data_IF_165622660158
#
_entry.id   IF_165622660158
#
_cell.length_a   1.000
_cell.length_b   1.000
_cell.length_c   1.000
_cell.angle_alpha   90.00
_cell.angle_beta   90.00
_cell.angle_gamma   90.00
#
_symmetry.space_group_name_H-M   'P 1'
#
loop_
_entity.id
_entity.type
_entity.pdbx_description
1 polymer ?
#
# COMPACT_ATOMS: atom_id res chain seq x y z
N UNK A 1 10.87 -9.86 -6.14
CA UNK A 1 9.31 -9.00 -5.60
C UNK A 1 8.57 -9.45 -4.56
N UNK A 2 8.37 -8.96 -3.57
CA UNK A 2 8.03 -9.72 -2.45
C UNK A 2 6.64 -10.13 -2.52
N UNK A 3 5.92 -9.44 -2.87
CA UNK A 3 4.14 -9.43 -3.59
C UNK A 3 3.92 -10.52 -4.65
N UNK A 4 5.09 -10.90 -5.33
CA UNK A 4 4.90 -12.17 -6.57
C UNK A 4 5.27 -13.00 -5.62
N UNK A 5 6.26 -13.22 -4.81
CA UNK A 5 6.77 -14.28 -3.85
C UNK A 5 6.02 -14.43 -2.49
N UNK A 6 5.37 -13.81 -2.05
CA UNK A 6 3.83 -14.08 -1.13
C UNK A 6 2.98 -14.79 -2.13
N UNK A 7 2.18 -14.21 -3.63
CA UNK A 7 1.53 -14.43 -4.30
C UNK A 7 1.95 -16.09 -4.65
N UNK A 8 2.66 -16.40 -5.10
CA UNK A 8 3.38 -17.70 -5.32
C UNK A 8 3.31 -18.58 -4.41
N UNK A 9 3.70 -17.66 -3.17
CA UNK A 9 3.46 -18.78 -1.90
C UNK A 9 2.11 -19.42 -1.27
N UNK A 10 1.46 -18.42 -1.50
CA UNK A 10 -0.16 -18.49 -1.19
C UNK A 10 -0.69 -19.59 -2.32
N UNK A 11 -0.32 -19.93 -3.65
CA UNK A 11 -0.62 -20.25 -4.50
C UNK A 11 -0.63 -22.13 -4.46
N UNK A 12 0.70 -21.95 -3.87
CA UNK A 12 1.60 -23.40 -4.51
C UNK A 12 1.91 -23.73 -2.58
N UNK A 13 1.54 -23.09 -1.66
CA UNK A 13 1.66 -24.02 -0.48
C UNK A 13 0.43 -23.87 0.83
N UNK A 14 -0.44 -25.12 0.94
CA UNK A 14 -1.74 -25.24 1.61
C UNK A 14 -1.12 -24.81 3.34
N UNK A 15 -0.03 -24.95 3.54
CA UNK A 15 0.69 -24.91 5.18
C UNK A 15 0.24 -22.74 5.17
N UNK A 16 0.87 -21.98 4.24
CA UNK A 16 1.14 -20.83 4.23
C UNK A 16 -0.35 -20.23 3.84
N UNK A 17 -0.93 -20.73 2.57
CA UNK A 17 -2.07 -20.00 3.06
C UNK A 17 -2.94 -20.07 4.27
N UNK A 18 -3.23 -21.28 4.51
CA UNK A 18 -4.09 -21.28 6.43
C UNK A 18 -3.49 -20.35 7.52
N UNK A 19 -2.14 -20.28 7.21
CA UNK A 19 -1.51 -19.16 8.22
C UNK A 19 -1.78 -17.91 7.64
N UNK A 20 -1.98 -17.14 6.40
CA UNK A 20 -2.41 -15.90 6.22
C UNK A 20 -3.71 -15.94 6.35
N UNK A 21 -4.56 -16.91 6.05
CA UNK A 21 -5.80 -16.69 6.57
C UNK A 21 -6.44 -16.97 8.43
N UNK A 22 -5.41 -17.15 8.66
CA UNK A 22 -5.18 -17.26 10.74
C UNK A 22 -4.51 -15.95 11.03
N UNK A 23 -4.33 -15.03 10.23
CA UNK A 23 -3.88 -13.31 10.75
C UNK A 23 -4.70 -13.10 10.97
N UNK A 24 -4.71 -11.54 12.52
CA UNK A 24 -5.45 -11.06 12.83
C UNK A 24 -5.92 -9.76 11.62
N UNK A 25 -7.43 -9.90 10.96
CA UNK A 25 -7.75 -9.02 10.16
C UNK A 25 -7.43 -7.56 10.58
N UNK A 26 -8.45 -7.44 11.82
CA UNK A 26 -8.34 -5.68 12.38
C UNK A 26 -6.85 -5.38 12.75
N UNK A 27 -5.94 -5.97 12.93
CA UNK A 27 -4.48 -5.84 12.90
C UNK A 27 -3.88 -5.70 11.46
N UNK A 28 -4.41 -6.28 10.28
CA UNK A 28 -3.93 -6.04 9.10
C UNK A 28 -4.68 -4.99 8.66
N UNK A 29 -6.15 -4.43 9.00
CA UNK A 29 -6.51 -3.07 8.62
C UNK A 29 -5.91 -2.20 9.16
N UNK A 30 -5.68 -2.36 10.77
CA UNK A 30 -5.11 -1.16 11.71
C UNK A 30 -3.79 -0.50 11.10
N UNK A 31 -2.89 -1.56 10.74
CA UNK A 31 -1.39 -0.78 10.43
C UNK A 31 -1.43 -0.63 9.18
N UNK A 32 -2.41 0.07 8.47
CA UNK A 32 -2.42 0.33 7.19
C UNK A 32 -2.83 2.07 7.34
N UNK A 33 -3.31 2.01 8.71
CA UNK A 33 -3.24 3.48 9.23
C UNK A 33 -1.93 4.35 9.47
N UNK A 34 -0.68 3.57 9.89
CA UNK A 34 0.80 4.10 9.47
C UNK A 34 0.80 4.63 8.02
N UNK A 35 0.49 4.48 7.13
CA UNK A 35 0.04 4.94 5.64
C UNK A 35 0.31 6.65 5.40
N UNK A 36 -0.34 7.28 6.57
CA UNK A 36 -0.31 8.67 6.88
C UNK A 36 1.20 9.35 6.79
N UNK A 37 1.95 8.69 7.15
CA UNK A 37 3.58 8.89 7.32
C UNK A 37 3.92 9.44 5.77
N UNK A 38 2.61 8.72 4.82
CA UNK A 38 3.03 9.08 2.95
C UNK A 38 3.40 10.79 3.03
N UNK A 39 2.57 11.45 3.65
CA UNK A 39 2.73 12.72 3.98
C UNK A 39 3.42 13.80 3.85
N UNK A 40 4.68 12.63 4.46
CA UNK A 40 6.08 13.25 3.87
C UNK A 40 6.90 13.66 2.85
N UNK A 41 6.18 12.74 1.80
CA UNK A 41 6.30 13.12 0.51
C UNK A 41 5.90 14.62 -0.06
N UNK A 42 5.02 14.91 0.34
CA UNK A 42 4.45 16.07 0.22
C UNK A 42 5.35 16.89 0.82
N UNK A 43 5.88 16.55 2.01
CA UNK A 43 6.89 17.54 2.25
C UNK A 43 8.19 17.57 2.00
N UNK A 44 8.95 16.69 1.46
CA UNK A 44 9.72 16.43 0.32
C UNK A 44 10.02 17.34 -0.72
N UNK A 45 8.47 17.04 -2.16
CA UNK A 45 8.48 17.71 -2.29
C UNK A 45 8.47 19.45 -2.67
N UNK A 46 7.77 19.92 -1.52
CA UNK A 46 8.25 21.53 -1.35
C UNK A 46 9.49 21.74 -0.52
N UNK A 47 10.52 20.81 -0.73
CA UNK A 47 11.81 20.71 -0.59
C UNK A 47 12.46 21.22 -1.49
N UNK A 48 12.16 20.32 -2.37
CA UNK A 48 12.42 20.11 -3.99
C UNK A 48 13.02 18.74 -3.99
N UNK A 49 13.01 17.92 -3.23
CA UNK A 49 13.85 16.78 -2.89
C UNK A 49 12.90 15.60 -3.96
N UNK A 50 11.45 15.40 -4.01
CA UNK A 50 10.85 14.62 -4.55
C UNK A 50 9.98 15.04 -5.42
N UNK A 51 9.83 14.65 -7.31
CA UNK A 51 8.72 15.10 -8.00
C UNK A 51 8.05 15.63 -7.51
N UNK A 52 7.07 16.37 -8.08
CA UNK A 52 5.43 16.33 -7.56
C UNK A 52 4.55 15.29 -8.78
N UNK A 53 5.10 14.72 -9.67
CA UNK A 53 4.41 13.53 -10.26
C UNK A 53 4.76 12.08 -9.57
N UNK A 54 5.56 12.18 -8.65
CA UNK A 54 5.43 11.18 -8.00
C UNK A 54 4.74 11.98 -6.23
N UNK A 55 5.38 12.52 -5.70
CA UNK A 55 5.06 12.82 -4.32
C UNK A 55 3.20 13.84 -4.57
N UNK A 56 2.65 13.67 -5.07
CA UNK A 56 1.33 14.30 -5.10
C UNK A 56 0.34 12.90 -5.06
N UNK A 57 0.42 11.90 -6.30
CA UNK A 57 -0.19 10.86 -5.85
C UNK A 57 0.00 9.67 -4.94
N UNK A 58 0.84 9.46 -4.51
CA UNK A 58 1.69 8.66 -3.12
C UNK A 58 1.26 9.28 -2.22
N UNK A 59 1.94 10.28 -2.24
CA UNK A 59 1.20 11.27 -0.37
C UNK A 59 0.09 11.04 -0.19
N UNK A 60 -0.94 11.27 -1.47
CA UNK A 60 -2.11 11.89 -1.00
C UNK A 60 -2.81 10.45 -0.78
N UNK A 61 -2.78 9.47 -1.73
CA UNK A 61 -3.11 8.17 -1.81
C UNK A 61 -3.02 7.30 -0.33
N UNK A 62 -1.32 7.40 -0.21
CA UNK A 62 -1.66 6.76 1.24
C UNK A 62 -1.79 7.50 2.37
N UNK A 63 -2.11 8.77 2.50
CA UNK A 63 -2.77 9.50 3.61
C UNK A 63 -4.08 9.23 3.43
N UNK A 64 -5.08 9.34 2.52
CA UNK A 64 -6.11 8.98 1.73
C UNK A 64 -6.33 7.41 2.99
N UNK A 65 -5.69 6.48 2.37
CA UNK A 65 -6.00 4.85 2.78
C UNK A 65 -5.45 5.12 4.45
N UNK A 66 -4.34 5.39 4.75
CA UNK A 66 -4.32 5.98 6.93
C UNK A 66 -4.91 6.03 7.07
N UNK A 67 -5.56 7.39 6.97
CA UNK A 67 -7.35 8.24 7.71
C UNK A 67 -8.11 7.61 7.43
N UNK A 68 -8.43 6.66 6.47
CA UNK A 68 -9.70 6.12 6.54
C UNK A 68 -9.74 4.75 7.21
N UNK A 69 -8.53 3.92 7.41
CA UNK A 69 -8.25 2.43 8.08
C UNK A 69 -8.86 3.02 9.39
N UNK A 70 -8.74 3.56 10.26
CA UNK A 70 -9.61 3.45 11.84
C UNK A 70 -11.12 3.54 11.34
N UNK A 71 -11.97 4.30 10.48
CA UNK A 71 -13.08 3.99 10.66
C UNK A 71 -13.37 2.90 10.13
N UNK A 72 -12.50 2.28 8.82
CA UNK A 72 -13.20 0.74 8.14
C UNK A 72 -12.87 -0.09 9.21
N UNK A 73 -11.62 -0.07 10.54
CA UNK A 73 -11.72 -0.65 11.69
C UNK A 73 -12.65 -0.98 12.55
N UNK A 74 -13.50 0.47 12.75
CA UNK A 74 -14.31 0.80 13.69
C UNK A 74 -15.39 0.31 12.80
N UNK A 75 -15.96 0.21 11.63
CA UNK A 75 -16.99 -0.68 11.02
C UNK A 75 -16.74 -1.59 10.96
N UNK A 76 -15.71 -3.16 11.15
CA UNK A 76 -15.42 -3.72 11.19
C UNK A 76 -16.24 -4.64 12.61
N UNK A 77 -15.50 -3.60 13.72
CA UNK A 77 -15.88 -3.16 15.21
C UNK A 77 -17.55 -3.71 15.25
N UNK A 78 -18.15 -2.50 14.64
CA UNK A 78 -19.85 -2.35 15.35
C UNK A 78 -20.62 -3.50 14.35
N UNK A 79 -19.96 -3.90 13.30
CA UNK A 79 -20.76 -4.65 12.08
C UNK A 79 -19.53 -5.93 11.51
N UNK A 80 -19.51 -7.39 12.12
CA UNK A 80 -18.66 -8.13 11.88
C UNK A 80 -19.01 -8.69 9.97
N UNK A 81 -20.21 -8.47 9.69
CA UNK A 81 -20.54 -8.37 8.14
C UNK A 81 -20.86 -7.71 7.24
N UNK A 82 -19.47 -6.48 7.53
CA UNK A 82 -18.96 -5.43 7.20
C UNK A 82 -17.94 -5.77 6.02
N UNK A 83 -17.24 -7.10 6.62
CA UNK A 83 -16.14 -7.98 5.77
C UNK A 83 -16.84 -8.44 4.25
N UNK A 84 -17.67 -8.88 4.47
CA UNK A 84 -18.47 -9.01 3.00
C UNK A 84 -18.99 -8.29 2.22
N UNK A 85 -19.21 -7.01 2.85
CA UNK A 85 -20.03 -5.65 1.93
C UNK A 85 -18.77 -5.04 1.09
N UNK A 86 -19.16 -4.98 -0.07
CA UNK A 86 -18.34 -3.72 -1.71
C UNK A 86 -17.90 -3.02 -0.91
N UNK A 87 -18.03 -2.15 0.12
CA UNK A 87 -17.25 -0.87 0.60
C UNK A 87 -15.39 -1.76 1.20
N UNK A 88 -15.57 -2.85 2.01
CA UNK A 88 -14.47 -3.70 2.24
C UNK A 88 -13.37 -4.02 1.18
N UNK A 89 -14.16 -4.71 0.22
CA UNK A 89 -13.62 -5.04 -1.10
C UNK A 89 -12.72 -3.63 -2.08
N UNK A 90 -13.86 -2.80 -2.09
CA UNK A 90 -13.41 -1.38 -2.86
C UNK A 90 -12.30 -0.83 -1.71
N UNK A 91 -12.25 -0.41 -0.52
CA UNK A 91 -11.20 0.15 -0.06
C UNK A 91 -10.04 -0.64 -0.10
N UNK A 92 -10.19 -2.19 0.19
CA UNK A 92 -8.51 -2.63 -0.30
C UNK A 92 -8.32 -2.67 -1.28
N UNK A 93 -9.25 -2.60 -2.93
CA UNK A 93 -8.30 -2.45 -4.11
C UNK A 93 -8.25 -1.08 -4.39
N UNK A 94 -8.51 0.32 -3.43
CA UNK A 94 -8.35 1.28 -3.61
C UNK A 94 -6.87 1.33 -2.71
N UNK A 95 -6.41 0.82 -1.90
CA UNK A 95 -5.06 0.53 -1.05
C UNK A 95 -4.13 -0.27 -2.22
N UNK A 96 -4.51 -0.60 -3.02
CA UNK A 96 -3.66 -1.56 -3.80
C UNK A 96 -3.32 -0.64 -4.97
N UNK A 97 -4.38 -0.04 -5.80
CA UNK A 97 -4.68 1.00 -6.40
C UNK A 97 -3.16 2.22 -6.09
N UNK A 98 -3.59 2.31 -5.10
CA UNK A 98 -2.83 3.39 -4.53
C UNK A 98 -0.84 3.28 -5.01
N UNK A 99 -0.60 2.10 -4.64
CA UNK A 99 0.82 1.57 -4.85
C UNK A 99 1.15 1.49 -6.28
N UNK A 100 0.05 1.05 -6.59
CA UNK A 100 0.21 0.45 -8.35
C UNK A 100 0.80 2.03 -9.15
N UNK A 101 -0.02 2.99 -8.75
CA UNK A 101 0.02 4.56 -9.09
C UNK A 101 1.33 5.21 -8.34
N UNK A 102 1.41 5.09 -7.24
CA UNK A 102 2.77 5.35 -7.08
C UNK A 102 4.04 4.98 -7.30
N UNK A 103 4.25 3.71 -7.56
CA UNK A 103 5.26 2.68 -8.26
C UNK A 103 5.81 3.28 -10.02
N UNK A 104 4.38 3.33 -10.24
CA UNK A 104 4.55 3.91 -11.74
C UNK A 104 4.78 4.93 -12.23
N UNK A 105 4.22 6.03 -11.20
CA UNK A 105 4.69 7.98 -10.77
C UNK A 105 6.05 7.62 -10.55
N UNK A 106 6.91 7.10 -9.89
CA UNK A 106 7.94 7.29 -9.15
C UNK A 106 8.91 6.68 -10.20
N UNK A 107 8.77 5.19 -10.97
CA UNK A 107 9.53 4.94 -12.07
C UNK A 107 9.14 6.00 -13.58
N UNK A 108 8.53 6.47 -13.41
CA UNK A 108 8.49 7.54 -14.49
C UNK A 108 9.20 8.85 -14.36
N UNK A 109 9.15 8.87 -13.11
CA UNK A 109 10.18 10.35 -12.64
C UNK A 109 11.29 9.62 -12.29
N UNK A 110 11.90 8.69 -12.28
CA UNK A 110 13.13 8.03 -11.58
C UNK A 110 14.36 8.87 -12.03
N UNK A 111 14.50 9.52 -13.40
CA UNK A 111 15.36 9.52 -13.76
C UNK A 111 16.31 8.34 -15.14
N UNK A 112 15.50 7.18 -14.63
CA UNK A 112 15.91 5.94 -15.94
C UNK A 112 15.49 5.66 -17.03
N UNK A 113 14.39 6.73 -17.18
CA UNK A 113 13.93 6.66 -18.49
C UNK A 113 14.39 7.99 -19.27
N UNK A 114 15.30 8.18 -19.78
CA UNK A 114 15.66 9.37 -20.75
C UNK A 114 14.58 10.39 -21.04
N UNK A 115 14.20 11.54 -21.51
CA UNK A 115 13.25 12.27 -21.60
C UNK A 115 12.21 12.29 -20.85
N UNK A 116 11.74 11.24 -19.70
CA UNK A 116 10.34 11.72 -18.99
C UNK A 116 10.67 12.08 -17.79
N UNK A 117 12.01 12.35 -16.88
CA UNK A 117 12.47 12.94 -15.74
C UNK A 117 12.15 14.76 -15.92
N UNK A 118 11.89 15.22 -15.39
CA UNK A 118 12.48 16.33 -14.79
C UNK A 118 13.68 16.89 -13.94
N UNK A 119 13.74 17.84 -13.99
CA UNK A 119 15.37 18.36 -13.55
C UNK A 119 14.95 17.75 -11.72
N UNK A 120 14.17 17.28 -11.01
CA UNK A 120 14.36 16.88 -10.10
C UNK A 120 13.50 15.41 -10.58
N UNK A 121 14.11 14.33 -9.30
CA UNK A 121 13.69 12.74 -9.85
C UNK A 121 13.59 12.40 -8.89
N UNK A 122 12.86 11.28 -8.12
CA UNK A 122 12.28 10.00 -7.63
C UNK A 122 13.61 9.35 -7.34
N UNK A 123 15.02 9.59 -7.48
CA UNK A 123 15.96 8.68 -6.93
C UNK A 123 16.51 8.87 -5.35
N UNK A 124 16.03 9.75 -4.94
CA UNK A 124 16.01 9.35 -3.24
C UNK A 124 15.60 8.66 -2.86
N UNK A 125 14.28 7.74 -3.25
CA UNK A 125 13.65 6.93 -2.89
C UNK A 125 14.25 5.75 -3.20
N UNK A 126 15.74 5.79 -3.67
CA UNK A 126 16.74 4.43 -3.88
C UNK A 126 17.67 4.31 -2.53
N UNK A 127 17.80 5.81 -1.92
CA UNK A 127 19.03 5.64 -1.19
C UNK A 127 18.56 5.60 0.20
N UNK A 128 18.69 5.20 1.70
CA UNK A 128 18.83 4.91 2.51
C UNK A 128 18.24 6.05 3.31
N UNK A 129 17.30 6.71 4.67
CA UNK A 129 16.57 5.78 4.76
C UNK A 129 14.98 5.31 3.64
N UNK A 130 14.83 6.86 2.92
CA UNK A 130 14.07 6.64 2.28
C UNK A 130 13.44 4.97 1.29
N UNK A 131 14.87 4.31 1.04
CA UNK A 131 14.61 3.34 0.21
C UNK A 131 13.75 1.78 1.05
N UNK A 132 13.57 1.97 2.24
CA UNK A 132 12.78 0.68 3.06
C UNK A 132 11.10 1.38 2.70
N UNK A 133 10.84 2.41 2.23
CA UNK A 133 9.55 2.30 1.86
C UNK A 133 9.16 1.58 0.18
N UNK A 134 9.81 1.47 -0.72
CA UNK A 134 9.52 0.77 -2.34
C UNK A 134 10.17 -0.28 -1.58
N UNK A 135 10.78 -0.86 -0.57
CA UNK A 135 11.64 -2.20 -0.60
C UNK A 135 11.41 -3.03 0.39
N UNK A 136 10.27 -2.32 1.54
CA UNK A 136 9.90 -3.27 2.41
C UNK A 136 8.58 -3.04 2.68
N UNK A 137 8.29 -1.29 3.23
CA UNK A 137 7.03 -0.94 3.74
C UNK A 137 5.70 -1.10 2.73
N UNK A 138 5.85 -0.61 1.29
CA UNK A 138 4.81 -0.85 0.10
C UNK A 138 4.62 -2.34 0.19
N UNK A 139 5.57 -3.03 -0.20
CA UNK A 139 4.89 -4.63 -0.71
C UNK A 139 4.54 -5.21 0.94
N UNK A 140 4.65 -4.91 2.35
CA UNK A 140 4.37 -5.12 3.29
C UNK A 140 2.90 -4.92 3.53
N UNK A 141 2.35 -3.29 3.16
CA UNK A 141 0.82 -3.13 3.22
C UNK A 141 -0.13 -3.50 2.24
N UNK A 142 0.88 -3.83 0.61
CA UNK A 142 0.05 -4.88 -0.68
C UNK A 142 -0.16 -5.77 -0.28
N UNK A 143 0.63 -6.46 0.67
CA UNK A 143 0.52 -7.88 1.66
C UNK A 143 -0.70 -8.03 2.09
N UNK A 144 -0.82 -6.89 2.89
CA UNK A 144 -1.90 -7.08 3.92
C UNK A 144 -3.23 -6.40 3.58
N UNK A 145 -3.19 -5.96 2.46
CA UNK A 145 -4.28 -5.49 1.75
C UNK A 145 -4.81 -6.79 0.84
N UNK A 146 -3.69 -7.50 0.54
CA UNK A 146 -4.19 -8.60 -0.28
C UNK A 146 -4.76 -10.21 0.68
N UNK A 147 -4.16 -10.26 1.73
CA UNK A 147 -4.76 -10.96 2.90
C UNK A 147 -5.54 -10.65 3.52
N UNK A 148 -5.97 -9.36 3.73
CA UNK A 148 -7.87 -8.74 3.70
C UNK A 148 -8.67 -9.46 2.97
N UNK A 149 -8.40 -9.31 1.89
CA UNK A 149 -9.30 -9.73 0.46
C UNK A 149 -9.40 -11.29 0.63
N UNK A 150 -8.48 -11.85 0.66
CA UNK A 150 -8.88 -12.96 0.87
C UNK A 150 -9.34 -14.06 2.29
N UNK A 151 -9.18 -13.05 3.08
CA UNK A 151 -9.96 -13.44 4.13
C UNK A 151 -11.64 -13.46 3.99
N UNK A 152 -11.63 -12.14 3.37
CA UNK A 152 -13.24 -11.30 2.91
C UNK A 152 -14.14 -12.70 2.06
N UNK A 153 -13.07 -13.37 1.17
CA UNK A 153 -13.95 -14.47 0.43
C UNK A 153 -13.90 -15.68 0.98
N UNK A 154 -13.51 -16.12 2.00
CA UNK A 154 -13.36 -17.23 2.29
C UNK A 154 -14.87 -16.72 3.11
N UNK A 155 -15.02 -16.10 4.16
CA UNK A 155 -16.26 -15.60 4.88
C UNK A 155 -17.54 -15.22 4.13
N UNK A 156 -17.73 -15.35 2.94
CA UNK A 156 -18.53 -14.99 2.24
C UNK A 156 -19.28 -16.33 0.86
#
# INVERSE_FOLDING_TARGET
MPVLAFLGLYGASAVFRRWVLALDLHLLVAMQSWRVLGGMFLVLMVYGLLPGLFAWPAGLGDVAIGITAPFVLLAMLRNPGFVRQRRFLVWNLLGILDFVVAIGAGTLSSGMLPGLSGPITAAPMNAWPLSMIPGFLVPLFAMMHLAAIFQARKVA
#
